data_IF_129672561849
#
_entry.id   IF_129672561849
#
_cell.length_a   1.000
_cell.length_b   1.000
_cell.length_c   1.000
_cell.angle_alpha   90.00
_cell.angle_beta   90.00
_cell.angle_gamma   90.00
#
_symmetry.space_group_name_H-M   'P 1'
#
loop_
_entity.id
_entity.type
_entity.pdbx_description
1 polymer ?
#
# COMPACT_ATOMS: atom_id res chain seq x y z
N UNK A 1 14.38 -7.77 -6.94
CA UNK A 1 13.05 -8.66 -6.62
C UNK A 1 13.26 -8.63 -4.55
N UNK A 2 12.24 -8.68 -4.27
CA UNK A 2 12.15 -8.47 -2.69
C UNK A 2 10.59 -8.89 -1.89
N UNK A 3 10.37 -9.00 -0.72
CA UNK A 3 8.95 -9.60 -0.40
C UNK A 3 8.27 -8.65 0.01
N UNK A 4 7.32 -9.03 -1.02
CA UNK A 4 5.68 -7.82 -1.33
C UNK A 4 4.97 -8.59 -0.01
N UNK A 5 3.93 -7.73 0.72
CA UNK A 5 2.87 -8.20 1.06
C UNK A 5 1.75 -7.97 0.12
N UNK A 6 1.02 -8.72 -0.30
CA UNK A 6 -0.48 -8.33 -0.71
C UNK A 6 -1.93 -9.01 0.42
N UNK A 7 -1.99 -7.88 1.12
CA UNK A 7 -2.71 -8.12 2.07
C UNK A 7 -3.88 -8.77 1.97
N UNK A 8 -4.55 -8.41 0.78
CA UNK A 8 -5.68 -8.28 -0.22
C UNK A 8 -5.88 -9.92 -0.88
N UNK A 9 -4.48 -10.12 -1.21
CA UNK A 9 -4.50 -11.24 -1.85
C UNK A 9 -4.42 -12.77 -0.72
N UNK A 10 -4.27 -12.29 0.43
CA UNK A 10 -4.25 -13.10 1.76
C UNK A 10 -5.82 -13.00 2.36
N UNK A 11 -6.92 -12.24 1.74
CA UNK A 11 -7.79 -12.20 2.84
C UNK A 11 -7.71 -11.31 4.00
N UNK A 12 -6.76 -10.46 4.12
CA UNK A 12 -6.82 -9.53 5.30
C UNK A 12 -6.77 -8.33 4.78
N UNK A 13 -8.17 -7.69 5.17
CA UNK A 13 -8.57 -6.45 5.08
C UNK A 13 -7.76 -5.31 5.79
N UNK A 14 -6.40 -4.89 5.03
CA UNK A 14 -5.79 -3.99 5.30
C UNK A 14 -5.67 -2.74 4.37
N UNK A 15 -6.31 -0.71 5.21
CA UNK A 15 -5.98 -0.28 4.57
C UNK A 15 -4.54 0.36 4.55
N UNK A 16 -3.61 1.49 3.84
CA UNK A 16 -2.27 1.69 3.58
C UNK A 16 -1.56 1.59 5.06
N UNK A 17 -1.99 2.12 5.91
CA UNK A 17 -1.10 2.56 7.35
C UNK A 17 -1.18 1.35 8.11
N UNK A 18 -1.78 0.31 7.43
CA UNK A 18 -2.09 -0.93 8.61
C UNK A 18 -1.07 -2.57 7.59
N UNK A 19 -1.60 -1.65 6.44
CA UNK A 19 -1.00 -2.83 5.61
C UNK A 19 1.24 -2.79 5.88
N UNK A 20 1.34 -1.33 5.84
CA UNK A 20 2.61 -0.97 6.27
C UNK A 20 3.12 -1.66 7.49
N UNK A 21 1.83 -2.00 8.71
CA UNK A 21 2.11 -1.85 9.98
C UNK A 21 2.88 -3.83 10.06
N UNK A 22 1.37 -4.73 9.22
CA UNK A 22 1.92 -5.91 9.34
C UNK A 22 2.65 -6.47 8.12
N UNK A 23 3.47 -5.26 7.04
CA UNK A 23 4.02 -5.68 6.10
C UNK A 23 5.77 -5.92 7.64
N UNK A 24 5.98 -4.56 8.34
CA UNK A 24 7.20 -4.64 8.98
C UNK A 24 7.00 -5.73 9.93
N UNK A 25 6.10 -6.60 11.09
CA UNK A 25 5.71 -7.15 11.43
C UNK A 25 5.69 -8.77 10.62
N UNK A 26 5.41 -8.96 9.66
CA UNK A 26 5.84 -10.26 9.06
C UNK A 26 7.46 -10.49 8.22
N UNK A 27 8.24 -9.16 8.08
CA UNK A 27 9.38 -9.07 7.80
C UNK A 27 9.22 -9.24 5.98
N UNK A 28 8.29 -8.35 5.67
CA UNK A 28 8.27 -7.91 4.24
C UNK A 28 8.87 -6.63 3.86
N UNK A 29 9.57 -6.17 2.67
CA UNK A 29 9.91 -5.38 2.73
C UNK A 29 9.10 -4.20 1.85
N UNK A 30 8.09 -4.74 1.30
CA UNK A 30 6.84 -4.00 0.83
C UNK A 30 5.53 -3.89 0.68
N UNK A 31 4.96 -3.25 0.29
CA UNK A 31 3.01 -3.82 0.33
C UNK A 31 2.52 -3.63 -1.20
N UNK A 32 2.23 -3.68 -1.26
CA UNK A 32 0.60 -3.71 -2.32
C UNK A 32 -0.69 -2.84 -1.90
N UNK A 33 -0.82 -1.80 -2.87
CA UNK A 33 -1.39 -0.60 -1.95
C UNK A 33 -3.04 -0.55 -2.86
N UNK A 34 -3.84 0.04 -2.43
CA UNK A 34 -4.68 0.57 -3.10
C UNK A 34 -4.49 2.16 -4.02
N UNK A 35 -4.48 2.08 -5.07
CA UNK A 35 -4.39 3.67 -5.80
C UNK A 35 -5.20 4.72 -5.10
N UNK A 36 -6.92 4.01 -5.14
CA UNK A 36 -7.77 4.38 -5.21
C UNK A 36 -7.75 5.30 -3.89
N UNK A 37 -7.54 4.50 -2.43
CA UNK A 37 -7.24 4.59 -1.25
C UNK A 37 -6.26 5.65 -1.12
N UNK A 38 -5.08 5.64 -1.88
CA UNK A 38 -3.86 6.37 -1.58
C UNK A 38 -4.04 8.23 -2.44
N UNK A 39 -5.29 8.03 -3.35
CA UNK A 39 -5.77 9.28 -3.78
C UNK A 39 -6.71 10.05 -3.17
N UNK A 40 -7.55 9.12 -2.14
CA UNK A 40 -8.36 9.80 -1.54
C UNK A 40 -7.48 10.67 -0.05
N UNK A 41 -6.75 9.81 0.36
CA UNK A 41 -5.77 10.30 1.30
C UNK A 41 -4.69 11.54 0.94
N UNK A 42 -3.93 11.57 -0.02
CA UNK A 42 -4.16 12.77 -1.26
C UNK A 42 -4.79 13.95 -0.59
N UNK A 43 -6.13 13.84 -0.96
CA UNK A 43 -7.04 14.57 -1.18
C UNK A 43 -7.44 15.51 0.27
N UNK A 44 -7.49 14.21 1.20
CA UNK A 44 -8.23 14.71 2.61
C UNK A 44 -6.46 15.17 3.45
N UNK A 45 -5.19 14.60 2.94
CA UNK A 45 -4.33 15.24 4.48
C UNK A 45 -2.93 15.27 3.41
N UNK A 46 -3.04 15.65 1.80
CA UNK A 46 -2.19 16.28 0.87
C UNK A 46 -1.15 14.89 0.83
N UNK A 47 -0.61 15.40 -0.53
CA UNK A 47 0.61 13.77 -0.93
C UNK A 47 1.35 13.82 0.04
N UNK A 48 1.99 14.72 0.48
CA UNK A 48 3.34 14.38 1.63
C UNK A 48 2.56 13.60 2.95
N UNK A 49 1.31 13.55 3.13
CA UNK A 49 0.99 12.44 3.92
C UNK A 49 1.57 10.90 3.78
N UNK A 50 0.92 10.69 2.24
CA UNK A 50 0.95 9.84 1.81
C UNK A 50 2.54 9.26 1.39
N UNK A 51 3.48 9.94 1.05
CA UNK A 51 4.79 9.65 1.17
C UNK A 51 5.43 9.63 2.56
N UNK A 52 4.48 9.88 3.17
CA UNK A 52 5.06 9.88 5.09
C UNK A 52 4.82 8.28 5.21
N UNK A 53 3.58 7.51 4.69
CA UNK A 53 3.25 6.35 5.20
C UNK A 53 4.38 5.36 4.89
N UNK A 54 5.44 5.75 3.63
CA UNK A 54 6.26 4.90 3.17
C UNK A 54 7.50 5.22 3.86
N UNK A 55 7.90 6.60 4.02
CA UNK A 55 9.48 7.21 4.44
C UNK A 55 9.53 6.99 5.50
N UNK A 56 8.15 7.05 6.79
CA UNK A 56 8.52 6.44 7.93
C UNK A 56 8.81 5.12 8.66
N UNK A 57 8.78 4.06 7.48
CA UNK A 57 8.06 2.76 7.87
C UNK A 57 9.49 1.70 7.08
N UNK A 58 10.46 2.29 6.11
CA UNK A 58 11.21 1.46 5.74
C UNK A 58 10.49 0.44 4.59
N UNK A 59 8.99 0.49 4.31
CA UNK A 59 8.31 -0.07 3.39
C UNK A 59 8.41 0.56 2.60
N UNK A 60 8.64 -0.12 0.92
CA UNK A 60 8.73 0.25 -0.18
C UNK A 60 7.00 -0.15 -1.03
N UNK A 61 7.02 1.18 -1.32
CA UNK A 61 5.68 0.71 -2.29
C UNK A 61 5.98 -0.39 -3.28
N UNK A 62 5.26 -1.32 -3.26
CA UNK A 62 5.83 -2.33 -4.28
C UNK A 62 4.53 -2.52 -5.29
N UNK A 63 3.80 -1.87 -5.38
CA UNK A 63 2.91 -2.05 -6.57
C UNK A 63 1.21 -2.09 -6.08
N UNK A 64 0.75 -1.60 -6.97
CA UNK A 64 -0.96 -1.41 -6.90
C UNK A 64 -1.78 -1.94 -8.16
N UNK A 65 -2.72 -2.61 -8.27
CA UNK A 65 -3.89 -2.82 -9.10
C UNK A 65 -4.18 -1.73 -10.04
N UNK A 66 -3.93 -1.68 -11.14
CA UNK A 66 -4.70 -1.16 -12.14
C UNK A 66 -5.94 -0.48 -12.24
N UNK A 67 -6.21 0.89 -11.91
CA UNK A 67 -7.91 1.28 -11.66
C UNK A 67 -8.42 1.06 -13.06
N UNK A 68 -8.13 0.31 -14.01
CA UNK A 68 -9.20 -0.09 -15.43
C UNK A 68 -9.19 -0.83 -15.56
N UNK A 69 -10.77 -1.36 -15.78
CA UNK A 69 -11.19 -2.45 -16.66
C UNK A 69 -10.60 -2.74 -17.91
N UNK A 70 -9.78 -3.49 -18.19
CA UNK A 70 -9.04 -3.59 -19.38
C UNK A 70 -9.82 -4.68 -20.43
N UNK A 71 -10.82 -5.55 -19.83
CA UNK A 71 -11.46 -6.66 -20.72
C UNK A 71 -12.77 -6.30 -21.04
N UNK A 72 -13.12 -4.86 -20.82
CA UNK A 72 -14.64 -4.15 -21.30
C UNK A 72 -15.09 -5.19 -22.54
#
# INVERSE_FOLDING_TARGET
MFKNLSAGAIGVPAGMEEAVRLAKLGGFEGIEFSIGEAHKLAQEKGLDYVKGIFERSDIKPGGWGLPVRWQA
#
